data_IF_614605065210
#
_entry.id   IF_614605065210
#
_cell.length_a   1.000
_cell.length_b   1.000
_cell.length_c   1.000
_cell.angle_alpha   90.00
_cell.angle_beta   90.00
_cell.angle_gamma   90.00
#
_symmetry.space_group_name_H-M   'P 1'
#
loop_
_entity.id
_entity.type
_entity.pdbx_description
1 polymer ?
#
# COMPACT_ATOMS: atom_id res chain seq x y z
N UNK A 1 18.43 -17.65 15.82
CA UNK A 1 18.94 -16.57 16.12
C UNK A 1 19.30 -15.98 15.29
N UNK A 2 17.90 -14.53 15.13
CA UNK A 2 18.53 -13.89 13.97
C UNK A 2 19.53 -12.75 13.44
N UNK A 3 20.51 -12.82 12.52
CA UNK A 3 21.47 -12.49 12.59
C UNK A 3 21.27 -11.08 12.17
N UNK A 4 22.00 -9.48 13.04
CA UNK A 4 21.58 -8.64 13.42
C UNK A 4 21.72 -8.40 11.59
N UNK A 5 20.85 -7.24 11.01
CA UNK A 5 21.27 -6.72 9.91
C UNK A 5 22.90 -6.34 9.94
N UNK A 6 23.80 -6.34 8.66
CA UNK A 6 24.84 -5.46 8.42
C UNK A 6 24.68 -3.68 8.56
N UNK A 7 25.87 -3.29 8.73
CA UNK A 7 25.49 -1.77 8.43
C UNK A 7 25.70 -0.95 7.39
N UNK A 8 26.19 -2.19 5.97
CA UNK A 8 25.81 -2.27 4.56
C UNK A 8 24.39 -2.82 4.08
N UNK A 9 23.67 -3.43 4.71
CA UNK A 9 22.66 -3.86 4.59
C UNK A 9 21.17 -2.94 5.29
N UNK A 10 21.69 -2.12 5.99
CA UNK A 10 20.91 -0.80 6.52
C UNK A 10 21.21 0.69 5.89
N UNK A 11 22.08 0.74 5.16
CA UNK A 11 22.46 1.52 4.10
C UNK A 11 21.71 1.11 2.71
N UNK A 12 21.77 0.24 2.34
CA UNK A 12 20.92 -0.42 0.80
C UNK A 12 20.07 -0.08 1.25
N UNK A 13 19.04 -0.68 2.49
CA UNK A 13 17.87 -0.20 2.70
C UNK A 13 17.61 0.91 2.39
N UNK A 14 18.12 2.11 3.17
CA UNK A 14 17.67 3.15 3.50
C UNK A 14 17.90 3.79 2.11
N UNK A 15 18.84 3.52 0.95
CA UNK A 15 18.77 4.26 -0.16
C UNK A 15 17.47 3.57 -1.04
N UNK A 16 17.29 2.60 -0.99
CA UNK A 16 16.42 1.75 -1.46
C UNK A 16 14.40 2.28 -1.12
N UNK A 17 14.51 2.61 -0.03
CA UNK A 17 13.80 3.21 0.76
C UNK A 17 12.60 4.69 0.50
N UNK A 18 14.29 5.75 0.37
CA UNK A 18 13.82 6.85 -0.48
C UNK A 18 13.52 7.01 -2.21
N UNK A 19 14.58 5.97 -2.89
CA UNK A 19 14.04 5.92 -4.01
C UNK A 19 12.66 5.06 -4.67
N UNK A 20 12.38 4.37 -3.99
CA UNK A 20 11.18 3.81 -4.03
C UNK A 20 10.07 4.56 -3.76
N UNK A 21 10.27 5.55 -2.51
CA UNK A 21 9.37 6.96 -1.83
C UNK A 21 9.09 7.39 -3.37
N UNK A 22 10.26 8.29 -3.87
CA UNK A 22 10.81 9.28 -4.81
C UNK A 22 9.19 8.62 -6.17
N UNK A 23 9.64 7.33 -6.53
CA UNK A 23 8.96 6.68 -7.51
C UNK A 23 7.33 6.62 -6.99
N UNK A 24 7.29 6.22 -5.88
CA UNK A 24 5.77 5.58 -5.38
C UNK A 24 4.93 7.68 -5.15
N UNK A 25 5.58 8.50 -5.16
CA UNK A 25 5.17 9.49 -4.84
C UNK A 25 4.53 10.14 -6.86
N UNK A 26 5.78 9.97 -7.28
CA UNK A 26 5.73 10.39 -9.16
C UNK A 26 4.53 9.64 -9.55
N UNK A 27 4.29 8.35 -9.31
CA UNK A 27 3.42 7.30 -9.61
C UNK A 27 2.00 8.04 -9.42
N UNK A 28 1.98 7.93 -7.79
CA UNK A 28 0.86 8.38 -7.30
C UNK A 28 -0.02 9.42 -7.67
N UNK A 29 0.98 10.17 -7.94
CA UNK A 29 0.92 11.92 -8.29
C UNK A 29 -0.05 12.16 -9.67
N UNK A 30 0.20 11.27 -10.43
CA UNK A 30 -0.59 10.61 -11.83
C UNK A 30 -2.15 10.54 -11.96
N UNK A 31 -2.37 10.60 -10.49
CA UNK A 31 -3.88 9.82 -10.19
C UNK A 31 -4.73 10.89 -9.18
N UNK A 32 -3.76 11.65 -8.65
CA UNK A 32 -4.28 12.48 -7.16
C UNK A 32 -2.96 13.46 -6.70
N UNK A 33 -3.54 14.12 -5.45
CA UNK A 33 -3.04 14.76 -5.23
C UNK A 33 -2.15 14.32 -3.77
N UNK A 34 -0.95 14.14 -3.42
CA UNK A 34 -0.59 14.09 -2.30
C UNK A 34 -0.74 15.17 -1.21
N UNK A 35 -1.15 14.56 -0.27
CA UNK A 35 -1.44 15.60 1.37
C UNK A 35 -2.25 15.40 2.84
N UNK A 36 -1.75 15.93 3.41
CA UNK A 36 -2.13 15.64 5.33
C UNK A 36 -3.67 15.93 4.64
N UNK A 37 -4.52 15.37 5.58
CA UNK A 37 -5.64 16.10 5.81
C UNK A 37 -5.84 17.46 6.03
N UNK A 38 -7.16 18.02 5.24
CA UNK A 38 -7.93 17.19 4.28
C UNK A 38 -8.25 17.30 3.08
N UNK A 39 -6.76 17.92 2.79
CA UNK A 39 -6.99 18.21 1.02
C UNK A 39 -5.97 17.17 -0.22
N UNK A 40 -5.82 15.56 0.63
CA UNK A 40 -5.23 14.90 -0.58
C UNK A 40 -5.56 13.62 -0.57
N UNK A 41 -5.79 13.64 -2.14
CA UNK A 41 -6.18 11.86 -2.03
C UNK A 41 -5.42 11.15 -1.72
N UNK A 42 -3.90 11.28 -1.44
CA UNK A 42 -3.35 10.11 -0.75
C UNK A 42 -2.38 10.69 0.47
N UNK A 43 -1.59 9.78 1.01
CA UNK A 43 -0.43 10.03 1.55
C UNK A 43 0.82 9.13 1.79
N UNK A 44 1.62 9.31 1.39
CA UNK A 44 3.08 8.20 1.42
C UNK A 44 3.13 8.33 3.33
N UNK A 45 3.58 7.11 4.13
CA UNK A 45 4.06 7.41 5.36
C UNK A 45 5.76 7.82 5.17
N UNK A 46 6.11 8.95 5.55
CA UNK A 46 7.42 9.28 5.22
C UNK A 46 8.40 8.90 6.10
N UNK A 47 7.81 7.66 7.08
CA UNK A 47 8.52 7.24 8.17
C UNK A 47 9.49 6.12 8.15
N UNK A 48 10.42 5.65 7.72
CA UNK A 48 11.73 4.52 7.29
C UNK A 48 11.44 3.68 8.65
N UNK A 49 10.65 2.90 8.84
CA UNK A 49 11.53 1.83 10.11
C UNK A 49 11.80 0.92 9.58
N UNK A 50 13.03 0.67 8.87
CA UNK A 50 13.68 -0.06 8.58
C UNK A 50 13.47 -1.53 7.63
N UNK A 51 12.31 -1.51 7.42
CA UNK A 51 11.07 -2.49 7.02
C UNK A 51 12.00 -2.32 5.34
N UNK A 52 11.36 -3.53 4.79
CA UNK A 52 10.95 -3.42 3.31
C UNK A 52 9.58 -2.86 2.86
N UNK A 53 8.98 -2.37 3.28
CA UNK A 53 7.47 -1.56 3.26
C UNK A 53 7.51 -0.41 3.40
N UNK A 54 6.64 -0.29 2.07
CA UNK A 54 5.81 1.44 2.11
C UNK A 54 4.69 1.02 2.82
N UNK A 55 4.06 2.69 3.21
CA UNK A 55 2.53 2.54 3.71
C UNK A 55 1.96 3.62 3.32
N UNK A 56 0.92 3.97 1.82
CA UNK A 56 0.15 4.40 1.27
C UNK A 56 -1.17 4.65 1.82
N UNK A 57 -1.81 5.76 2.65
CA UNK A 57 -2.95 5.78 2.91
C UNK A 57 -3.81 6.71 1.75
N UNK A 58 -4.84 5.95 0.89
CA UNK A 58 -5.85 6.47 0.32
C UNK A 58 -7.17 7.22 0.92
N UNK A 59 -7.54 8.35 0.42
CA UNK A 59 -8.73 9.25 0.54
C UNK A 59 -9.86 9.30 -0.46
N UNK A 60 -9.17 8.88 -1.40
CA UNK A 60 -10.28 8.73 -2.64
C UNK A 60 -9.80 7.31 -3.20
N UNK A 61 -11.49 6.81 -3.53
CA UNK A 61 -11.58 5.68 -3.88
C UNK A 61 -11.26 5.02 -5.39
N UNK A 62 -11.12 6.10 -6.11
CA UNK A 62 -10.75 6.04 -7.52
C UNK A 62 -8.83 6.02 -7.93
N UNK A 63 -8.59 5.97 -6.66
CA UNK A 63 -7.14 5.41 -6.54
C UNK A 63 -7.26 4.04 -6.34
N UNK A 64 -8.16 3.63 -6.20
CA UNK A 64 -8.32 1.88 -5.84
C UNK A 64 -8.94 1.21 -7.12
N UNK A 65 -8.86 1.90 -8.79
CA UNK A 65 -9.01 1.40 -9.68
C UNK A 65 -7.89 0.24 -10.03
N UNK A 66 -8.47 -0.84 -10.81
CA UNK A 66 -7.54 -2.13 -10.66
C UNK A 66 -5.78 -1.52 -11.87
N UNK A 67 -6.41 -0.64 -12.53
CA UNK A 67 -4.71 0.46 -13.46
C UNK A 67 -3.82 0.88 -12.28
N UNK A 68 -4.70 1.48 -11.25
CA UNK A 68 -3.66 1.89 -10.15
C UNK A 68 -2.84 1.14 -9.24
N UNK A 69 -3.39 0.03 -8.75
CA UNK A 69 -2.53 -0.99 -8.09
C UNK A 69 -1.13 -2.13 -9.16
N UNK A 70 -2.39 -2.41 -10.37
CA UNK A 70 -1.23 -2.51 -11.38
C UNK A 70 -0.04 -1.92 -11.70
N UNK A 71 -0.16 -0.90 -11.57
CA UNK A 71 1.02 0.53 -12.21
C UNK A 71 2.02 -0.10 -10.64
N UNK A 72 1.77 0.18 -9.75
CA UNK A 72 2.30 0.04 -8.61
C UNK A 72 3.10 -1.33 -8.10
N UNK A 73 2.10 -2.82 -8.70
CA UNK A 73 2.59 -3.86 -8.96
C UNK A 73 3.87 -3.51 -9.52
N UNK A 74 3.62 -2.90 -11.09
CA UNK A 74 4.74 -3.04 -12.04
C UNK A 74 6.21 -2.28 -10.88
N UNK A 75 6.35 -1.61 -10.43
CA UNK A 75 7.24 -0.35 -9.80
C UNK A 75 7.95 -1.62 -9.02
N UNK A 76 7.44 -2.32 -8.41
CA UNK A 76 7.96 -3.53 -7.50
C UNK A 76 8.81 -4.28 -7.93
N UNK A 77 8.60 -4.63 -8.55
CA UNK A 77 9.71 -5.53 -10.07
C UNK A 77 10.96 -5.55 -9.75
N UNK A 78 11.19 -3.73 -9.50
CA UNK A 78 13.08 -3.68 -9.45
C UNK A 78 13.43 -3.58 -7.69
N UNK A 79 12.59 -4.00 -7.12
CA UNK A 79 12.58 -3.62 -5.63
C UNK A 79 12.19 -5.31 -5.16
N UNK A 80 13.34 -5.98 -5.01
CA UNK A 80 12.81 -7.45 -4.47
C UNK A 80 12.61 -7.78 -3.10
N UNK A 81 11.41 -8.14 -2.46
CA UNK A 81 11.17 -8.33 -1.17
C UNK A 81 10.40 -7.02 -0.42
N UNK A 82 10.48 -6.09 -1.20
CA UNK A 82 9.35 -4.96 -0.39
C UNK A 82 8.02 -4.94 -1.27
N UNK A 83 7.49 -4.55 -0.35
CA UNK A 83 6.23 -4.53 -0.62
C UNK A 83 5.20 -2.83 -0.08
N UNK A 84 4.34 -2.72 -0.41
CA UNK A 84 3.08 -1.47 -0.61
C UNK A 84 2.29 -1.85 0.87
N UNK A 85 1.69 -1.46 1.88
CA UNK A 85 0.57 -1.68 2.18
C UNK A 85 -0.35 -0.33 1.91
N UNK A 86 -1.42 -0.36 1.17
CA UNK A 86 -2.20 0.36 0.96
C UNK A 86 -3.17 0.90 1.31
N UNK A 87 -3.53 1.21 2.28
CA UNK A 87 -4.66 1.87 3.14
C UNK A 87 -5.93 2.58 2.80
N UNK A 88 -6.77 1.75 2.79
CA UNK A 88 -8.09 2.51 2.46
C UNK A 88 -8.36 3.49 3.92
N UNK A 89 -8.52 4.69 3.70
CA UNK A 89 -8.40 5.95 4.86
C UNK A 89 -9.24 7.25 4.05
N UNK A 90 -10.39 6.28 3.40
CA UNK A 90 -11.62 7.39 3.07
C UNK A 90 -12.69 7.61 4.07
N UNK A 91 -13.15 8.97 4.64
CA UNK A 91 -14.03 9.21 5.51
C UNK A 91 -15.22 8.72 5.60
N UNK A 92 -15.84 8.14 6.25
CA UNK A 92 -16.65 6.92 5.92
C UNK A 92 -18.17 7.33 6.65
N UNK A 93 -19.62 6.88 6.57
CA UNK A 93 -20.67 6.93 6.93
C UNK A 93 -20.87 6.88 8.36
N UNK A 94 -20.33 7.46 9.39
CA UNK A 94 -20.03 7.91 10.46
C UNK A 94 -19.07 7.37 11.41
N UNK A 95 -17.55 7.94 10.59
CA UNK A 95 -16.53 7.97 11.06
C UNK A 95 -15.80 6.52 10.76
N UNK A 96 -16.17 5.32 11.32
CA UNK A 96 -15.58 3.77 11.02
C UNK A 96 -15.79 3.28 10.19
N UNK A 97 -14.88 3.19 8.79
CA UNK A 97 -14.42 2.11 7.94
C UNK A 97 -14.19 0.67 8.63
N UNK A 98 -13.73 -0.37 8.45
CA UNK A 98 -12.97 -1.48 9.24
C UNK A 98 -11.80 -1.08 8.69
N UNK A 99 -10.68 -1.44 9.27
CA UNK A 99 -9.51 -1.69 8.60
C UNK A 99 -9.42 -2.28 7.60
N UNK A 100 -8.88 -1.43 6.25
CA UNK A 100 -9.03 -2.36 5.10
C UNK A 100 -7.98 -2.29 4.15
N UNK A 101 -7.25 -3.11 3.73
CA UNK A 101 -5.90 -2.94 2.57
C UNK A 101 -5.62 -3.82 1.47
N UNK A 102 -4.59 -3.05 0.98
CA UNK A 102 -4.51 -4.23 -0.14
C UNK A 102 -2.83 -4.18 0.16
N UNK A 103 -1.96 -5.86 0.38
CA UNK A 103 -0.53 -5.76 0.12
C UNK A 103 0.00 -6.11 -0.99
N UNK A 104 0.28 -4.88 -1.68
CA UNK A 104 0.95 -5.15 -3.06
C UNK A 104 2.65 -5.91 -3.23
N UNK A 105 2.81 -6.90 -4.07
CA UNK A 105 4.10 -7.03 -3.48
C UNK A 105 4.62 -7.25 -5.41
N UNK A 106 5.44 -7.34 -5.97
CA UNK A 106 5.73 -7.67 -7.62
C UNK A 106 4.84 -8.64 -7.83
N UNK A 107 4.77 -9.64 -7.28
CA UNK A 107 4.22 -11.15 -7.83
C UNK A 107 2.65 -11.91 -7.44
N UNK A 108 2.50 -10.80 -6.32
CA UNK A 108 0.51 -11.07 -6.11
C UNK A 108 0.40 -9.59 -5.43
N UNK A 109 -1.23 -9.83 -5.03
CA UNK A 109 -1.41 -8.83 -4.28
C UNK A 109 -2.49 -9.65 -3.26
N UNK A 110 -2.27 -9.51 -1.43
CA UNK A 110 -2.97 -9.99 -0.64
C UNK A 110 -3.95 -8.82 -0.77
N UNK A 111 -5.64 -9.69 -0.58
CA UNK A 111 -6.98 -8.39 -0.38
C UNK A 111 -7.62 -8.70 0.51
N UNK A 112 -7.35 -7.77 1.82
CA UNK A 112 -7.71 -7.82 2.80
C UNK A 112 -9.48 -6.61 2.75
N UNK A 113 -9.71 -6.16 1.79
CA UNK A 113 -10.77 -5.65 1.03
C UNK A 113 -11.98 -6.00 1.46
N UNK A 114 -12.90 -5.57 2.30
CA UNK A 114 -14.39 -5.80 3.08
C UNK A 114 -15.77 -5.02 1.45
N UNK A 115 -15.62 -5.63 0.58
CA UNK A 115 -16.43 -4.66 -0.13
C UNK A 115 -17.50 -4.28 -0.13
N UNK A 116 -18.32 -4.83 0.66
CA UNK A 116 -19.69 -4.68 1.25
C UNK A 116 -19.73 -3.53 2.05
N UNK A 117 -18.72 -2.62 2.22
CA UNK A 117 -18.77 -1.34 2.51
C UNK A 117 -18.06 -0.07 1.93
N UNK A 118 -18.17 -0.92 0.71
CA UNK A 118 -18.05 0.63 -0.62
C UNK A 118 -19.03 0.85 -1.27
N UNK A 119 -19.15 1.78 -1.80
CA UNK A 119 -20.17 2.37 -2.67
C UNK A 119 -20.32 1.22 -4.16
N UNK A 120 -21.36 1.02 -4.58
CA UNK A 120 -21.23 0.03 -5.65
C UNK A 120 -20.43 -0.21 -6.61
N UNK A 121 -20.14 1.19 -7.01
CA UNK A 121 -19.35 1.17 -8.26
C UNK A 121 -17.67 0.61 -7.93
N UNK A 122 -17.86 0.24 -6.83
CA UNK A 122 -16.07 0.23 -6.44
C UNK A 122 -16.35 -1.63 -5.52
N UNK A 123 -17.28 -1.79 -5.46
CA UNK A 123 -17.41 -3.44 -4.76
C UNK A 123 -17.09 -4.56 -5.98
N UNK A 124 -17.11 -4.29 -7.05
CA UNK A 124 -16.86 -5.16 -8.10
C UNK A 124 -15.42 -5.01 -8.30
N UNK A 125 -14.40 -4.30 -7.56
CA UNK A 125 -13.14 -3.81 -8.02
C UNK A 125 -12.18 -5.84 -7.60
N UNK A 126 -12.00 -5.94 -8.88
CA UNK A 126 -10.69 -7.03 -8.39
C UNK A 126 -9.59 -6.74 -9.50
N UNK A 127 -7.83 -7.52 -8.47
CA UNK A 127 -6.70 -7.15 -8.64
C UNK A 127 -6.20 -8.47 -9.01
N UNK A 128 -6.01 -8.49 -10.18
CA UNK A 128 -5.17 -9.74 -11.45
C UNK A 128 -4.11 -10.13 -10.24
N UNK A 129 -3.81 -11.46 -10.11
CA UNK A 129 -3.34 -12.13 -9.31
C UNK A 129 -3.28 -12.22 -8.00
N UNK A 130 -5.07 -11.35 -7.18
CA UNK A 130 -5.11 -11.60 -5.77
C UNK A 130 -5.27 -12.48 -4.99
N UNK A 131 -4.85 -12.61 -4.08
CA UNK A 131 -5.78 -13.54 -3.10
C UNK A 131 -6.08 -13.34 -1.66
N UNK A 132 -7.24 -14.04 -0.85
CA UNK A 132 -6.97 -14.06 0.54
C UNK A 132 -6.40 -13.82 1.10
N UNK A 133 -6.20 -13.39 2.49
CA UNK A 133 -4.93 -13.32 3.16
C UNK A 133 -5.00 -14.27 4.23
N UNK A 134 -3.39 -15.29 4.17
CA UNK A 134 -3.58 -16.35 5.17
C UNK A 134 -4.33 -15.93 6.68
N UNK A 135 -4.06 -17.01 7.74
CA UNK A 135 -4.35 -16.66 9.05
C UNK A 135 -2.94 -15.45 9.43
N UNK A 136 -1.66 -15.85 9.33
CA UNK A 136 -0.86 -15.75 9.22
C UNK A 136 -0.84 -14.02 9.31
N UNK A 137 -1.09 -13.89 7.97
CA UNK A 137 -0.75 -12.49 7.25
C UNK A 137 -2.12 -11.94 8.07
N UNK A 138 -3.06 -12.23 8.55
CA UNK A 138 -4.40 -11.46 9.21
C UNK A 138 -3.97 -11.05 10.33
N UNK A 139 -3.16 -11.86 11.40
CA UNK A 139 -2.25 -11.81 12.39
C UNK A 139 -1.23 -10.53 12.75
N UNK A 140 -0.83 -10.52 11.54
CA UNK A 140 0.39 -9.91 10.98
C UNK A 140 0.01 -8.16 10.77
N UNK A 141 -0.84 -8.02 10.19
CA UNK A 141 -1.83 -7.06 9.93
C UNK A 141 -2.82 -6.34 9.97
N UNK A 142 -3.05 -7.11 11.25
CA UNK A 142 -4.38 -5.98 12.08
C UNK A 142 -4.09 -5.63 13.32
N UNK A 143 -2.91 -4.56 12.81
CA UNK A 143 -2.51 -3.98 14.35
C UNK A 143 -2.25 -2.27 13.83
#
# INVERSE_FOLDING_TARGET
MAMEPSAEDDKRQTSQWYDLYDLLADEMGKYGTEGIRPAGDFWIDTDNYGTLQHKIYIRNLELMKPSVIKSLQYLLRKYSGWEIVYQVSVPGPGDAWPDMCLIIRSHEVIDFLQRQFFPPDYQAYQYDGSRPPTAVEMTYYSQ
#
